data_IF_684577737142
#
_entry.id   IF_684577737142
#
_cell.length_a   1.000
_cell.length_b   1.000
_cell.length_c   1.000
_cell.angle_alpha   90.00
_cell.angle_beta   90.00
_cell.angle_gamma   90.00
#
_symmetry.space_group_name_H-M   'P 1'
#
loop_
_entity.id
_entity.type
_entity.pdbx_description
1 polymer ?
#
# COMPACT_ATOMS: atom_id res chain seq x y z
N UNK A 1 -17.18 23.02 -2.26
CA UNK A 1 -15.94 22.16 -1.66
C UNK A 1 -16.49 20.85 -1.33
N UNK A 2 -15.46 20.01 -1.88
CA UNK A 2 -15.80 18.61 -1.53
C UNK A 2 -15.99 18.20 -0.78
N UNK A 3 -16.35 16.83 -0.40
CA UNK A 3 -16.47 16.27 0.55
C UNK A 3 -16.11 14.72 0.07
N UNK A 4 -15.77 14.32 1.10
CA UNK A 4 -15.29 12.90 0.68
C UNK A 4 -15.93 12.00 0.56
N UNK A 5 -15.82 11.36 -0.67
CA UNK A 5 -16.59 10.48 -1.64
C UNK A 5 -16.44 9.09 -0.68
N UNK A 6 -17.37 8.47 -0.59
CA UNK A 6 -17.06 6.83 -0.57
C UNK A 6 -17.09 6.15 -2.13
N UNK A 7 -16.43 5.36 -2.36
CA UNK A 7 -16.59 4.67 -3.65
C UNK A 7 -16.69 2.79 -3.17
N UNK A 8 -17.83 2.71 -3.02
CA UNK A 8 -17.88 1.01 -2.52
C UNK A 8 -17.96 0.15 -3.34
N UNK A 9 -17.15 -1.08 -3.22
CA UNK A 9 -16.46 -2.28 -3.87
C UNK A 9 -17.47 -3.48 -3.74
N UNK A 10 -18.25 -3.81 -3.86
CA UNK A 10 -19.08 -5.32 -3.16
C UNK A 10 -18.82 -6.70 -4.00
N UNK A 11 -18.36 -7.58 -3.60
CA UNK A 11 -19.15 -9.29 -4.16
C UNK A 11 -18.71 -8.79 -5.61
N UNK A 12 -17.26 -7.74 -6.14
CA UNK A 12 -17.43 -7.67 -7.88
C UNK A 12 -16.04 -7.98 -8.14
N UNK A 13 -15.92 -8.24 -9.51
CA UNK A 13 -14.35 -8.58 -10.03
C UNK A 13 -14.24 -6.99 -10.21
N UNK A 14 -13.07 -6.22 -10.33
CA UNK A 14 -12.75 -5.51 -10.59
C UNK A 14 -10.73 -5.30 -10.81
N UNK A 15 -10.96 -4.81 -11.38
CA UNK A 15 -8.69 -4.25 -11.67
C UNK A 15 -8.66 -2.71 -10.91
N UNK A 16 -8.41 -2.46 -10.25
CA UNK A 16 -7.81 -0.90 -9.74
C UNK A 16 -6.62 -0.51 -10.28
N UNK A 17 -6.62 0.70 -11.06
CA UNK A 17 -5.41 1.59 -11.21
C UNK A 17 -5.34 2.95 -10.83
N UNK A 18 -4.74 3.43 -10.08
CA UNK A 18 -4.90 4.50 -9.71
C UNK A 18 -3.26 5.76 -9.81
N UNK A 19 -3.70 7.13 -10.28
CA UNK A 19 -2.32 7.44 -10.42
C UNK A 19 -2.68 8.88 -10.34
N UNK A 20 -1.92 9.73 -9.38
CA UNK A 20 -2.02 11.16 -9.17
C UNK A 20 -3.43 11.07 -7.85
N UNK A 21 -4.12 10.32 -7.23
CA UNK A 21 -4.80 10.41 -6.41
C UNK A 21 -4.67 10.70 -5.18
N UNK A 22 -5.39 10.84 -4.25
CA UNK A 22 -5.49 11.18 -3.08
C UNK A 22 -6.69 9.81 -2.34
N UNK A 23 -6.01 8.65 -1.89
CA UNK A 23 -6.66 7.80 -1.57
C UNK A 23 -6.57 7.15 -0.05
N UNK A 24 -6.31 8.35 0.85
CA UNK A 24 -6.07 8.70 1.69
C UNK A 24 -7.31 7.77 2.85
N UNK A 25 -7.15 7.13 3.87
CA UNK A 25 -8.03 6.45 4.47
C UNK A 25 -9.10 5.35 4.08
N UNK A 26 -8.33 5.07 2.92
CA UNK A 26 -9.42 3.80 2.38
C UNK A 26 -9.13 2.81 2.98
N UNK A 27 -10.46 1.76 2.97
CA UNK A 27 -10.19 0.42 3.11
C UNK A 27 -10.40 -0.15 2.12
N UNK A 28 -9.34 -1.29 2.58
CA UNK A 28 -9.35 -2.81 1.23
C UNK A 28 -9.35 -3.94 2.80
N UNK A 29 -10.65 -4.26 2.43
CA UNK A 29 -11.24 -5.67 3.17
C UNK A 29 -11.42 -6.71 2.68
N UNK A 30 -11.01 -7.87 2.90
CA UNK A 30 -11.49 -9.24 2.05
C UNK A 30 -11.94 -8.57 0.53
N UNK A 31 -10.22 -8.45 0.10
CA UNK A 31 -10.26 -7.50 -1.14
C UNK A 31 -8.96 -8.73 -2.05
N UNK A 32 -9.60 -8.90 -3.27
CA UNK A 32 -8.54 -9.49 -4.08
C UNK A 32 -8.10 -8.15 -5.20
N UNK A 33 -6.66 -8.13 -4.45
CA UNK A 33 -5.89 -6.72 -5.62
C UNK A 33 -4.70 -7.26 -6.31
N UNK A 34 -5.00 -8.56 -6.69
CA UNK A 34 -3.62 -9.15 -7.05
C UNK A 34 -3.23 -8.39 -8.71
N UNK A 35 -2.02 -7.90 -8.56
CA UNK A 35 -1.97 -6.89 -9.37
C UNK A 35 -2.14 -5.62 -9.73
N UNK A 36 -2.79 -4.75 -8.98
CA UNK A 36 -3.40 -3.70 -8.83
C UNK A 36 -1.94 -2.62 -8.45
N UNK A 37 -2.46 -1.95 -9.14
CA UNK A 37 -1.19 -0.51 -9.41
C UNK A 37 -1.50 0.60 -8.61
N UNK A 38 -0.63 1.15 -7.69
CA UNK A 38 -0.82 2.52 -7.39
C UNK A 38 -0.06 3.20 -7.66
N UNK A 39 -0.20 4.57 -8.45
CA UNK A 39 1.03 5.47 -8.64
C UNK A 39 1.04 6.95 -7.96
N UNK A 40 1.69 7.61 -7.57
CA UNK A 40 1.73 8.80 -7.38
C UNK A 40 0.70 9.41 -6.87
N UNK A 41 0.08 8.36 -5.74
CA UNK A 41 -0.79 8.70 -4.69
C UNK A 41 -0.50 8.77 -3.59
N UNK A 42 -1.70 9.17 -2.63
CA UNK A 42 -1.68 9.49 -0.97
C UNK A 42 -2.58 8.28 -0.69
N UNK A 43 -2.11 7.21 0.02
CA UNK A 43 -2.30 6.10 0.70
C UNK A 43 -2.23 6.39 2.04
N UNK A 44 -1.98 7.36 2.68
CA UNK A 44 -1.75 7.71 4.03
C UNK A 44 -2.85 7.66 5.21
N UNK A 45 -2.57 6.40 6.24
CA UNK A 45 -4.03 5.90 6.88
C UNK A 45 -4.65 5.07 6.10
N UNK A 46 -4.15 4.35 5.26
CA UNK A 46 -5.19 3.52 4.60
C UNK A 46 -5.30 2.30 5.24
N UNK A 47 -6.43 1.34 5.12
CA UNK A 47 -6.04 -0.28 5.92
C UNK A 47 -5.86 -1.22 4.68
N UNK A 48 -4.88 -1.80 4.62
CA UNK A 48 -5.51 -3.09 3.91
C UNK A 48 -5.65 -4.23 3.93
N UNK A 49 -6.63 -5.23 4.68
CA UNK A 49 -6.73 -6.31 5.59
C UNK A 49 -7.37 -7.72 4.98
N UNK A 50 -6.44 -8.83 5.37
CA UNK A 50 -6.93 -9.68 4.47
C UNK A 50 -7.26 -9.82 3.08
N UNK A 51 -6.23 -9.23 2.40
CA UNK A 51 -6.13 -9.41 0.98
C UNK A 51 -5.19 -10.10 0.40
N UNK A 52 -5.65 -10.23 -1.06
CA UNK A 52 -4.58 -10.84 -1.70
C UNK A 52 -3.92 -9.01 -2.15
N UNK A 53 -2.99 -9.52 -2.33
CA UNK A 53 -2.02 -8.47 -3.13
C UNK A 53 -0.48 -8.58 -3.87
N UNK A 54 -0.96 -9.95 -4.35
CA UNK A 54 0.26 -10.43 -4.68
C UNK A 54 0.97 -9.74 -6.28
N UNK A 55 1.90 -9.61 -6.43
CA UNK A 55 2.43 -8.77 -7.62
C UNK A 55 2.06 -7.42 -7.66
N UNK A 56 0.89 -7.05 -6.82
CA UNK A 56 0.99 -5.70 -6.77
C UNK A 56 1.72 -4.83 -6.93
N UNK A 57 1.84 -3.61 -6.89
CA UNK A 57 3.04 -2.33 -6.89
C UNK A 57 2.07 -0.94 -6.84
N UNK A 58 3.14 -0.82 -5.61
CA UNK A 58 3.12 0.58 -5.03
C UNK A 58 4.04 1.90 -5.49
N UNK A 59 4.23 2.64 -6.74
CA UNK A 59 4.94 3.24 -6.91
C UNK A 59 4.80 4.59 -6.60
N UNK A 60 6.16 5.35 -5.90
CA UNK A 60 5.83 6.76 -5.27
C UNK A 60 5.04 7.25 -4.62
N UNK A 61 4.56 6.70 -3.87
CA UNK A 61 3.33 6.97 -2.45
C UNK A 61 3.48 7.39 -1.38
N UNK A 62 2.76 8.15 -0.51
CA UNK A 62 2.75 8.46 0.65
C UNK A 62 2.35 7.03 1.69
N UNK A 63 2.65 6.56 2.20
CA UNK A 63 2.27 5.40 3.18
C UNK A 63 2.52 5.49 4.22
N UNK A 64 2.45 7.07 4.69
CA UNK A 64 2.46 7.48 6.40
C UNK A 64 1.59 6.67 6.94
N UNK A 65 0.99 6.16 8.02
CA UNK A 65 0.13 5.14 8.79
C UNK A 65 -0.63 4.06 7.98
N UNK A 66 -0.08 3.48 7.17
CA UNK A 66 -0.66 2.57 6.10
C UNK A 66 -1.08 1.62 6.90
N UNK A 67 -1.64 0.57 6.89
CA UNK A 67 -1.74 -0.64 7.79
C UNK A 67 -1.92 -1.80 6.42
N UNK A 68 -1.13 -2.94 6.95
CA UNK A 68 -1.38 -3.97 5.77
C UNK A 68 -1.17 -5.15 6.81
N UNK A 69 -2.50 -6.08 7.12
CA UNK A 69 -2.40 -6.87 7.82
C UNK A 69 -3.19 -8.28 7.18
N UNK A 70 -2.30 -9.69 7.58
CA UNK A 70 -2.97 -10.73 6.47
C UNK A 70 -3.05 -10.65 4.68
N UNK A 71 -2.02 -9.85 4.52
CA UNK A 71 -2.07 -9.66 2.76
C UNK A 71 -0.67 -10.90 2.39
N UNK A 72 -1.64 -11.06 1.16
CA UNK A 72 -0.67 -12.32 0.47
C UNK A 72 0.47 -10.81 -0.53
N UNK A 73 1.70 -10.40 0.15
CA UNK A 73 2.42 -9.48 -0.55
C UNK A 73 3.54 -10.81 -1.49
N UNK A 74 3.40 -11.44 -2.27
CA UNK A 74 4.08 -12.16 -3.26
C UNK A 74 4.18 -11.71 -4.44
N UNK A 75 5.72 -10.99 -4.29
CA UNK A 75 6.18 -10.36 -5.62
C UNK A 75 5.50 -8.96 -5.77
N UNK A 76 5.05 -8.35 -4.84
CA UNK A 76 4.38 -6.84 -4.72
C UNK A 76 5.85 -5.86 -4.70
N UNK A 77 6.21 -5.05 -5.22
CA UNK A 77 6.81 -4.11 -5.10
C UNK A 77 6.04 -2.80 -4.63
N UNK A 78 6.96 -1.77 -3.77
CA UNK A 78 7.48 -0.43 -3.22
C UNK A 78 8.64 0.13 -3.63
N UNK A 79 8.32 1.22 -4.35
CA UNK A 79 9.25 1.90 -4.73
C UNK A 79 9.30 3.65 -4.48
N UNK A 80 10.47 4.31 -4.04
CA UNK A 80 10.57 5.40 -3.83
C UNK A 80 9.00 5.54 -3.65
N UNK A 81 9.59 5.42 -1.83
CA UNK A 81 8.28 5.69 -1.40
C UNK A 81 8.57 6.37 0.22
N UNK A 82 7.97 7.52 0.73
CA UNK A 82 7.88 8.17 1.66
C UNK A 82 8.00 6.69 2.79
N UNK A 83 8.67 6.16 3.64
CA UNK A 83 8.61 5.02 4.53
C UNK A 83 8.86 5.42 5.95
N UNK A 84 8.90 6.50 6.59
CA UNK A 84 9.22 6.99 7.72
C UNK A 84 7.71 6.60 8.78
N UNK A 85 8.23 6.03 9.91
CA UNK A 85 7.85 4.90 10.60
C UNK A 85 6.93 4.34 10.39
N UNK A 86 7.21 3.42 9.10
CA UNK A 86 7.04 2.38 8.48
C UNK A 86 7.51 0.60 9.62
N UNK A 87 6.65 0.39 9.52
CA UNK A 87 7.17 -1.27 10.49
C UNK A 87 6.50 -2.54 9.24
N UNK A 88 7.72 -3.52 9.51
CA UNK A 88 7.16 -4.58 8.74
C UNK A 88 7.20 -5.87 9.91
N UNK A 89 6.16 -6.05 10.56
CA UNK A 89 6.13 -7.05 11.82
C UNK A 89 7.11 -6.67 12.95
N UNK A 90 6.32 -4.99 12.85
CA UNK A 90 7.29 -4.69 13.99
C UNK A 90 8.90 -3.48 14.32
N UNK A 91 9.34 -4.17 12.66
CA UNK A 91 10.35 -3.29 12.46
C UNK A 91 10.48 -2.51 11.41
N UNK A 92 11.31 -1.47 12.32
CA UNK A 92 11.55 -0.48 11.14
C UNK A 92 12.17 -0.60 9.81
N UNK A 93 11.10 -0.17 8.73
CA UNK A 93 11.56 -0.15 7.42
C UNK A 93 12.79 0.59 7.07
N UNK A 94 12.54 1.55 7.23
CA UNK A 94 14.30 2.19 7.31
C UNK A 94 15.69 2.14 7.87
N UNK A 95 14.89 1.00 9.20
CA UNK A 95 16.56 0.59 9.38
C UNK A 95 16.74 -0.56 8.75
N UNK A 96 15.73 -1.53 8.34
CA UNK A 96 15.89 -3.06 7.24
C UNK A 96 16.88 -2.29 6.41
N UNK A 97 16.18 -1.36 5.57
CA UNK A 97 16.78 -0.57 4.15
C UNK A 97 18.49 -0.14 4.72
N UNK A 98 18.57 0.01 5.66
CA UNK A 98 19.78 0.77 6.25
C UNK A 98 20.79 -0.48 6.39
N UNK A 99 20.47 -1.29 7.21
CA UNK A 99 20.82 -2.97 7.47
C UNK A 99 21.30 -2.96 6.10
N UNK A 100 20.62 -3.39 5.38
CA UNK A 100 20.44 -4.33 4.02
C UNK A 100 21.71 -3.31 2.93
N UNK A 101 22.01 -1.77 3.40
CA UNK A 101 23.05 -1.43 2.49
C UNK A 101 23.95 -1.35 2.80
N UNK A 102 24.02 -1.79 4.66
CA UNK A 102 26.10 -1.82 4.73
C UNK A 102 26.26 -3.13 4.53
N UNK A 103 25.82 -4.00 4.04
CA UNK A 103 25.87 -5.53 4.08
C UNK A 103 25.96 -5.98 2.99
N UNK A 104 25.26 -4.67 1.65
CA UNK A 104 25.75 -5.05 0.11
C UNK A 104 25.97 -3.52 0.19
N UNK A 105 26.74 -3.18 0.01
CA UNK A 105 27.67 -1.85 -0.49
C UNK A 105 27.81 -1.94 -2.14
#
# INVERSE_FOLDING_TARGET
>A
METDQVVQLQSTTRRIEATDADLSRSQFTDVNLSGAQFKDVNLAGAVIENANFSQGAIHNANLNSIKIDSADLRGASIVRSLMEGMTIDGISVPELLAAHRLLNP
#
